data_IF_746326597811
#
_entry.id   IF_746326597811
#
_cell.length_a   1.000
_cell.length_b   1.000
_cell.length_c   1.000
_cell.angle_alpha   90.00
_cell.angle_beta   90.00
_cell.angle_gamma   90.00
#
_symmetry.space_group_name_H-M   'P 1'
#
loop_
_entity.id
_entity.type
_entity.pdbx_description
1 polymer ?
#
# COMPACT_ATOMS: atom_id res chain seq x y z
N UNK A 1 -25.50 -24.62 -16.57
CA UNK A 1 -25.29 -23.49 -16.21
C UNK A 1 -26.24 -23.50 -15.00
N UNK A 2 -25.09 -22.62 -14.00
CA UNK A 2 -25.77 -22.26 -12.75
C UNK A 2 -27.43 -21.56 -12.85
N UNK A 3 -28.15 -21.73 -12.14
CA UNK A 3 -29.29 -20.95 -11.88
C UNK A 3 -28.92 -19.43 -11.29
N UNK A 4 -29.95 -18.62 -11.16
CA UNK A 4 -29.56 -17.44 -10.38
C UNK A 4 -29.57 -17.73 -9.10
N UNK A 5 -30.52 -18.74 -8.31
CA UNK A 5 -31.19 -18.97 -7.35
C UNK A 5 -29.14 -19.65 -6.99
N UNK A 6 -29.12 -20.80 -7.58
CA UNK A 6 -27.76 -21.54 -7.34
C UNK A 6 -26.82 -20.17 -7.12
N UNK A 7 -26.43 -19.28 -7.94
CA UNK A 7 -25.64 -18.54 -7.39
C UNK A 7 -25.75 -17.89 -6.11
N UNK A 8 -26.92 -16.94 -6.10
CA UNK A 8 -27.47 -16.43 -4.66
C UNK A 8 -27.32 -17.40 -3.70
N UNK A 9 -27.62 -18.55 -3.70
CA UNK A 9 -27.36 -18.83 -2.30
C UNK A 9 -25.87 -19.18 -2.47
N UNK A 10 -25.13 -20.07 -3.70
CA UNK A 10 -23.96 -20.05 -3.30
C UNK A 10 -23.05 -18.90 -2.29
N UNK A 11 -23.04 -17.64 -3.13
CA UNK A 11 -23.17 -16.39 -2.38
C UNK A 11 -22.99 -15.96 -0.60
N UNK A 12 -24.21 -16.37 -0.32
CA UNK A 12 -24.66 -16.09 1.06
C UNK A 12 -24.12 -17.23 1.63
N UNK A 13 -24.31 -18.70 1.20
CA UNK A 13 -22.90 -19.46 2.21
C UNK A 13 -21.60 -19.09 2.17
N UNK A 14 -21.22 -18.94 0.95
CA UNK A 14 -19.78 -18.23 1.05
C UNK A 14 -19.60 -17.18 2.35
N UNK A 15 -20.51 -15.61 2.26
CA UNK A 15 -20.25 -15.49 2.99
C UNK A 15 -20.35 -15.65 4.20
N UNK A 16 -21.45 -16.26 4.57
CA UNK A 16 -21.70 -17.49 5.96
C UNK A 16 -20.45 -18.00 6.32
N UNK A 17 -19.17 -18.79 5.76
CA UNK A 17 -18.26 -19.41 5.89
C UNK A 17 -17.21 -18.20 6.07
N UNK A 18 -16.88 -17.10 5.48
CA UNK A 18 -15.67 -16.64 5.84
C UNK A 18 -15.91 -15.14 6.90
N UNK A 19 -17.55 -15.43 7.18
CA UNK A 19 -17.61 -14.17 8.43
C UNK A 19 -16.67 -13.85 9.54
N UNK A 20 -16.32 -15.34 9.89
CA UNK A 20 -15.22 -15.40 10.76
C UNK A 20 -14.44 -14.57 11.15
N UNK A 21 -13.83 -14.95 9.30
CA UNK A 21 -12.31 -14.05 9.32
C UNK A 21 -12.48 -12.01 9.22
N UNK A 22 -13.38 -12.05 9.47
CA UNK A 22 -13.64 -10.47 8.97
C UNK A 22 -14.42 -9.90 10.47
N UNK A 23 -13.62 -8.90 10.70
CA UNK A 23 -13.54 -8.61 12.30
C UNK A 23 -13.87 -6.65 11.97
N UNK A 24 -14.31 -6.19 13.24
CA UNK A 24 -14.64 -4.62 13.62
C UNK A 24 -13.39 -4.63 14.10
N UNK A 25 -13.32 -3.06 13.56
CA UNK A 25 -11.91 -2.07 14.20
C UNK A 25 -12.60 -1.02 14.63
N UNK A 26 -12.59 -0.72 15.79
CA UNK A 26 -13.20 0.23 16.67
C UNK A 26 -12.18 1.68 17.15
N UNK A 27 -11.29 2.29 16.63
CA UNK A 27 -10.02 2.40 16.81
C UNK A 27 -10.65 4.32 16.68
N UNK A 28 -12.00 4.88 16.48
CA UNK A 28 -12.37 5.51 16.01
C UNK A 28 -14.13 6.46 16.49
N UNK A 29 -14.10 7.51 16.94
CA UNK A 29 -14.90 8.34 17.78
C UNK A 29 -15.97 8.12 17.10
N UNK A 30 -16.37 7.94 15.85
CA UNK A 30 -17.75 7.64 15.42
C UNK A 30 -18.28 6.88 14.70
N UNK A 31 -17.84 5.82 13.51
CA UNK A 31 -18.19 4.93 12.97
C UNK A 31 -16.93 3.61 13.16
N UNK A 32 -17.01 2.72 13.95
CA UNK A 32 -16.22 1.19 13.46
C UNK A 32 -15.88 1.08 12.31
N UNK A 33 -14.60 0.36 11.99
CA UNK A 33 -14.06 0.48 10.59
C UNK A 33 -14.29 -1.09 10.49
N UNK A 34 -13.63 -1.62 9.33
CA UNK A 34 -13.38 -3.22 9.16
C UNK A 34 -11.86 -3.46 9.21
N UNK A 35 -11.66 -4.61 9.57
CA UNK A 35 -10.33 -5.80 8.95
C UNK A 35 -10.80 -7.06 9.04
N UNK A 36 -9.86 -7.67 8.42
CA UNK A 36 -9.94 -9.18 8.71
C UNK A 36 -8.67 -9.87 9.52
N UNK A 37 -8.95 -11.17 9.66
CA UNK A 37 -8.12 -12.19 10.19
C UNK A 37 -6.56 -12.43 8.88
N UNK A 38 -5.44 -11.95 9.35
CA UNK A 38 -4.74 -12.28 8.42
C UNK A 38 -3.75 -13.70 9.11
N UNK A 39 -3.45 -14.04 9.88
CA UNK A 39 -3.08 -15.01 10.40
C UNK A 39 -3.74 -15.59 11.71
N UNK A 40 -3.54 -17.45 12.23
CA UNK A 40 -4.80 -17.87 12.75
C UNK A 40 -3.87 -17.18 14.40
N UNK A 41 -2.76 -16.71 14.62
CA UNK A 41 -2.11 -16.35 15.89
C UNK A 41 -2.55 -14.86 16.01
N UNK A 42 -3.27 -14.16 15.64
CA UNK A 42 -3.89 -13.46 15.84
C UNK A 42 -3.21 -11.65 14.92
N UNK A 43 -2.89 -12.06 14.09
CA UNK A 43 -2.58 -10.84 13.18
C UNK A 43 -3.97 -10.49 12.17
N UNK A 44 -4.09 -9.19 12.44
CA UNK A 44 -5.29 -8.10 11.44
C UNK A 44 -4.73 -7.02 10.88
N UNK A 45 -5.28 -7.41 9.54
CA UNK A 45 -5.20 -6.29 8.94
C UNK A 45 -5.89 -5.33 8.59
N UNK A 46 -6.11 -3.78 8.90
CA UNK A 46 -7.02 -2.77 8.18
C UNK A 46 -6.54 -1.72 7.76
N UNK A 47 -7.15 -0.81 7.25
CA UNK A 47 -6.57 0.45 6.34
C UNK A 47 -6.00 1.75 7.56
N UNK A 48 -4.82 1.96 7.45
CA UNK A 48 -4.16 2.92 8.28
C UNK A 48 -5.18 3.85 8.63
N UNK A 49 -5.52 4.49 7.91
CA UNK A 49 -6.82 6.37 7.88
C UNK A 49 -7.78 5.57 8.85
N UNK A 50 -8.48 4.34 9.61
CA UNK A 50 -8.95 4.01 10.50
C UNK A 50 -8.92 3.96 11.63
N UNK A 51 -7.50 3.95 11.87
CA UNK A 51 -6.87 4.43 13.46
C UNK A 51 -6.73 5.60 13.72
N UNK A 52 -7.18 5.65 14.91
CA UNK A 52 -6.98 7.81 15.11
C UNK A 52 -6.51 7.68 16.36
N UNK A 53 -6.32 6.45 17.16
CA UNK A 53 -6.24 6.00 18.37
C UNK A 53 -4.98 5.11 18.51
N UNK A 54 -3.91 5.10 18.95
CA UNK A 54 -3.12 3.93 18.76
C UNK A 54 -2.96 3.15 19.75
N UNK A 55 -3.28 3.36 20.95
CA UNK A 55 -3.77 3.31 22.59
C UNK A 55 -5.38 2.07 22.93
N UNK A 56 -6.01 2.80 21.88
CA UNK A 56 -7.51 1.87 22.06
C UNK A 56 -8.01 1.70 20.76
N UNK A 57 -7.62 0.05 20.97
CA UNK A 57 -8.39 -0.60 19.33
C UNK A 57 -9.05 -1.77 19.76
N UNK A 58 -10.06 -2.00 19.85
CA UNK A 58 -10.94 -2.77 20.39
C UNK A 58 -11.05 -3.60 18.85
N UNK A 59 -10.72 -4.66 19.04
CA UNK A 59 -11.01 -5.97 17.72
C UNK A 59 -12.52 -6.40 18.01
N UNK A 60 -13.31 -6.46 17.34
CA UNK A 60 -14.46 -7.38 18.17
C UNK A 60 -14.71 -8.52 16.55
N UNK A 61 -15.33 -9.41 16.72
CA UNK A 61 -15.41 -11.09 16.18
C UNK A 61 -16.72 -11.32 15.92
N UNK A 62 -17.23 -12.10 15.38
CA UNK A 62 -18.37 -12.32 14.70
C UNK A 62 -19.06 -13.41 15.64
N UNK A 63 -18.51 -13.78 16.23
CA UNK A 63 -19.24 -14.66 18.00
C UNK A 63 -19.47 -13.85 18.90
N UNK A 64 -19.19 -12.11 18.32
CA UNK A 64 -19.70 -11.28 19.24
C UNK A 64 -18.45 -10.68 20.59
N UNK A 65 -16.92 -11.91 20.54
CA UNK A 65 -15.75 -11.38 21.27
C UNK A 65 -14.93 -10.41 20.89
N UNK A 66 -14.55 -9.89 21.69
CA UNK A 66 -13.83 -8.16 22.00
C UNK A 66 -12.36 -8.47 22.37
N UNK A 67 -11.22 -8.16 21.45
CA UNK A 67 -10.00 -8.23 22.08
C UNK A 67 -9.35 -6.76 22.23
N UNK A 68 -8.53 -6.05 22.88
CA UNK A 68 -7.59 -4.92 22.48
C UNK A 68 -6.66 -5.33 21.56
N UNK A 69 -6.70 -4.69 20.74
CA UNK A 69 -5.48 -4.59 19.70
C UNK A 69 -4.64 -3.39 20.31
N UNK A 70 -3.17 -4.06 20.03
CA UNK A 70 -2.54 -3.67 19.51
C UNK A 70 -1.16 -3.39 18.35
N UNK A 71 -0.97 -2.39 18.14
CA UNK A 71 0.11 -1.79 16.79
C UNK A 71 1.22 -2.54 16.60
N UNK A 72 1.11 -3.28 15.58
CA UNK A 72 2.58 -3.99 15.35
C UNK A 72 2.95 -3.07 14.18
N UNK A 73 2.53 -2.07 13.14
CA UNK A 73 3.52 -1.61 12.65
C UNK A 73 2.28 -0.62 11.93
N UNK A 74 2.44 0.62 11.21
CA UNK A 74 1.88 1.07 10.05
C UNK A 74 2.33 1.47 8.67
N UNK A 75 1.54 1.27 7.90
CA UNK A 75 1.90 2.12 6.42
C UNK A 75 1.17 3.18 5.45
N UNK A 76 1.30 4.47 6.57
CA UNK A 76 0.43 5.59 5.61
C UNK A 76 0.38 5.92 3.79
N UNK A 77 1.43 5.09 3.47
CA UNK A 77 1.72 5.48 2.06
C UNK A 77 0.63 4.28 1.20
N UNK A 78 0.74 3.08 1.53
CA UNK A 78 -0.21 2.36 0.86
C UNK A 78 -1.46 1.80 2.15
N UNK A 79 -1.60 3.04 3.31
CA UNK A 79 -2.92 2.96 3.41
C UNK A 79 -2.69 1.85 4.36
N UNK A 80 -2.33 1.04 4.86
CA UNK A 80 -2.28 -0.03 5.85
C UNK A 80 -1.74 -0.32 7.09
N UNK A 81 -2.57 -1.17 8.13
CA UNK A 81 -1.92 -1.16 9.56
C UNK A 81 -1.91 -2.22 9.90
N UNK A 82 -0.89 -2.94 10.82
CA UNK A 82 -1.12 -4.46 11.32
C UNK A 82 -1.40 -4.33 12.88
N UNK A 83 -2.61 -4.93 13.35
CA UNK A 83 -2.80 -5.12 14.64
C UNK A 83 -2.54 -6.30 15.05
N UNK A 84 -2.15 -6.74 16.25
CA UNK A 84 -1.74 -7.97 16.84
C UNK A 84 -3.29 -7.93 17.90
N UNK A 85 -4.00 -9.24 18.51
CA UNK A 85 -4.65 -9.25 19.03
C UNK A 85 -4.43 -10.57 19.74
N UNK A 86 -4.61 -11.02 21.34
CA UNK A 86 -4.39 -12.54 22.16
C UNK A 86 -5.37 -12.78 21.86
N UNK A 87 -5.57 -13.63 20.91
CA UNK A 87 -6.45 -14.85 20.14
C UNK A 87 -5.83 -15.73 19.53
N UNK A 88 -5.69 -16.74 18.82
CA UNK A 88 -5.37 -17.88 18.46
C UNK A 88 -6.38 -18.77 17.98
N UNK A 89 -6.18 -19.70 16.83
CA UNK A 89 -6.99 -20.43 16.07
C UNK A 89 -7.95 -19.72 15.59
N UNK A 90 -7.58 -18.63 14.93
CA UNK A 90 -8.80 -17.53 13.97
C UNK A 90 -9.24 -18.20 13.03
N UNK A 91 -9.59 -18.18 12.09
CA UNK A 91 -10.56 -18.07 10.65
C UNK A 91 -9.30 -17.14 9.64
N UNK A 92 -9.01 -17.98 8.95
CA UNK A 92 -8.06 -16.56 7.64
C UNK A 92 -9.12 -17.29 6.43
N UNK A 93 -8.46 -16.22 5.97
CA UNK A 93 -9.00 -16.61 4.27
C UNK A 93 -7.71 -17.33 3.81
N UNK A 94 -8.29 -18.07 1.93
CA UNK A 94 -7.46 -18.49 1.29
C UNK A 94 -7.47 -17.43 0.28
N UNK A 95 -5.88 -17.10 -0.03
CA UNK A 95 -5.57 -16.16 -0.83
C UNK A 95 -5.71 -16.60 -2.31
N UNK A 96 -5.79 -15.92 -3.21
CA UNK A 96 -5.75 -16.15 -4.84
C UNK A 96 -4.73 -14.81 -5.27
N UNK A 97 -4.23 -15.63 -6.43
CA UNK A 97 -3.14 -14.58 -6.77
C UNK A 97 -3.10 -13.58 -7.72
N UNK A 98 -3.21 -12.55 -7.19
CA UNK A 98 -3.44 -11.39 -8.34
C UNK A 98 -3.66 -11.61 -9.76
N UNK A 99 -2.11 -12.47 -10.39
CA UNK A 99 -2.67 -12.67 -12.11
C UNK A 99 -3.95 -13.39 -12.37
N UNK A 100 -4.75 -14.27 -11.57
CA UNK A 100 -5.83 -14.98 -11.74
C UNK A 100 -7.04 -13.64 -11.85
N UNK A 101 -7.12 -13.04 -11.33
CA UNK A 101 -8.14 -12.02 -11.00
C UNK A 101 -8.08 -11.36 -12.97
N UNK A 102 -9.11 -11.57 -13.28
CA UNK A 102 -9.35 -10.71 -14.81
C UNK A 102 -10.77 -9.53 -14.22
N UNK A 103 -10.53 -8.48 -15.23
CA UNK A 103 -11.87 -7.48 -15.53
C UNK A 103 -13.21 -8.86 -16.18
N UNK A 104 -13.93 -8.16 -14.96
CA UNK A 104 -15.04 -9.05 -15.26
C UNK A 104 -15.64 -10.03 -14.21
N UNK A 105 -14.53 -10.34 -13.61
CA UNK A 105 -14.73 -11.51 -12.24
C UNK A 105 -15.80 -10.98 -11.59
N UNK A 106 -16.82 -11.54 -11.11
CA UNK A 106 -17.55 -11.12 -9.71
C UNK A 106 -16.66 -10.98 -8.62
N UNK A 107 -17.19 -10.34 -7.65
CA UNK A 107 -15.96 -9.61 -6.12
C UNK A 107 -17.47 -9.60 -5.16
N UNK A 108 -16.98 -9.57 -4.59
CA UNK A 108 -18.02 -9.02 -2.73
C UNK A 108 -16.73 -8.19 -1.84
N UNK A 109 -17.20 -7.06 -1.90
CA UNK A 109 -16.55 -6.25 -0.70
C UNK A 109 -17.93 -6.86 0.96
N UNK A 110 -16.78 -7.33 1.92
CA UNK A 110 -17.09 -7.38 2.77
C UNK A 110 -16.39 -6.06 4.46
N UNK A 111 -17.59 -5.94 4.77
CA UNK A 111 -17.22 -5.15 6.03
C UNK A 111 -18.45 -5.25 7.70
N UNK A 112 -17.49 -5.56 8.51
CA UNK A 112 -17.95 -4.99 9.92
C UNK A 112 -18.32 -3.97 10.23
N UNK A 113 -18.54 -3.39 9.96
CA UNK A 113 -18.64 -1.91 10.86
C UNK A 113 -19.80 -1.66 12.25
N UNK A 114 -21.11 -2.88 12.13
CA UNK A 114 -21.43 -3.07 13.27
C UNK A 114 -21.17 -4.28 14.09
N UNK A 115 -22.41 -5.03 14.56
CA UNK A 115 -22.35 -6.70 15.05
C UNK A 115 -22.68 -7.72 13.77
N UNK A 116 -23.20 -7.49 12.97
CA UNK A 116 -23.17 -8.31 11.71
C UNK A 116 -22.35 -7.90 10.53
N UNK A 117 -22.13 -8.73 9.71
CA UNK A 117 -21.57 -8.76 8.74
C UNK A 117 -22.39 -7.98 7.26
N UNK A 118 -21.73 -7.16 6.75
CA UNK A 118 -22.04 -6.61 5.89
C UNK A 118 -21.62 -6.92 4.31
N UNK A 119 -21.86 -7.36 3.03
CA UNK A 119 -21.26 -7.52 1.59
C UNK A 119 -22.10 -6.42 0.71
N UNK A 120 -21.40 -6.33 0.04
CA UNK A 120 -21.60 -5.33 -1.45
C UNK A 120 -21.17 -6.35 -2.92
N UNK A 121 -21.70 -6.66 -4.07
CA UNK A 121 -20.89 -7.41 -4.83
C UNK A 121 -21.36 -6.31 -6.24
N UNK A 122 -20.16 -6.94 -6.82
CA UNK A 122 -19.79 -5.84 -7.96
C UNK A 122 -19.02 -7.24 -9.12
N UNK A 123 -18.07 -6.33 -9.78
CA UNK A 123 -17.25 -6.56 -10.86
C UNK A 123 -16.09 -6.14 -10.54
N UNK A 124 -15.00 -6.75 -10.94
CA UNK A 124 -13.55 -6.19 -11.42
C UNK A 124 -13.91 -5.37 -12.33
N UNK A 125 -14.06 -3.59 -12.56
CA UNK A 125 -13.87 -3.00 -13.70
C UNK A 125 -12.64 -2.83 -14.70
N UNK A 126 -12.04 -2.75 -13.83
CA UNK A 126 -10.37 -2.33 -14.80
C UNK A 126 -9.27 -2.97 -13.57
N UNK A 127 -8.04 -3.42 -14.20
CA UNK A 127 -6.88 -3.87 -14.04
C UNK A 127 -5.50 -3.06 -14.96
N UNK A 128 -4.91 -3.09 -13.93
CA UNK A 128 -3.24 -2.22 -14.44
C UNK A 128 -2.55 -3.08 -13.63
N UNK A 129 -1.04 -2.48 -14.70
CA UNK A 129 0.23 -2.87 -13.53
C UNK A 129 0.27 -2.29 -12.31
N UNK A 130 1.38 -2.26 -11.61
CA UNK A 130 2.00 -1.75 -10.73
C UNK A 130 2.17 0.27 -10.69
N UNK A 131 1.49 0.46 -9.48
CA UNK A 131 1.08 1.87 -9.67
C UNK A 131 1.06 2.31 -7.77
N UNK A 132 1.48 4.02 -8.36
CA UNK A 132 1.82 4.16 -7.26
C UNK A 132 0.58 4.73 -6.25
N UNK A 133 0.54 4.79 -4.96
CA UNK A 133 -0.60 5.45 -4.44
C UNK A 133 -0.40 7.16 -4.08
N UNK A 134 -1.78 7.99 -3.67
CA UNK A 134 -1.37 9.21 -3.73
C UNK A 134 -0.61 9.87 -2.74
N UNK A 135 -0.23 8.37 -1.78
CA UNK A 135 0.92 8.65 -0.60
C UNK A 135 2.10 8.20 -0.87
N UNK A 136 2.82 8.06 -1.93
CA UNK A 136 3.57 7.58 -2.36
C UNK A 136 4.14 6.25 -1.69
N UNK A 137 3.21 5.13 -1.62
CA UNK A 137 3.28 3.78 -1.58
C UNK A 137 2.94 3.00 -3.05
N UNK A 138 3.46 2.18 -3.04
CA UNK A 138 3.84 1.05 -3.85
C UNK A 138 2.55 0.06 -4.19
N UNK A 139 1.93 -0.15 -5.11
CA UNK A 139 0.97 -1.43 -5.25
C UNK A 139 1.38 -1.78 -6.40
N UNK A 140 1.16 -3.32 -6.15
CA UNK A 140 2.02 -4.51 -7.14
C UNK A 140 1.12 -4.68 -8.76
N UNK A 141 -0.23 -4.05 -8.31
CA UNK A 141 -0.83 -4.26 -9.15
C UNK A 141 -2.02 -2.98 -9.11
N UNK A 142 -3.15 -2.57 -10.02
CA UNK A 142 -4.17 -1.89 -10.04
C UNK A 142 -5.80 -2.65 -10.02
N UNK A 143 -6.41 -2.61 -9.06
CA UNK A 143 -7.65 -3.43 -9.05
C UNK A 143 -8.42 -2.26 -8.72
N UNK A 144 -9.64 -2.12 -9.65
CA UNK A 144 -10.69 -1.30 -9.19
C UNK A 144 -11.81 -1.94 -10.03
N UNK A 145 -12.91 -2.07 -8.92
CA UNK A 145 -13.88 -2.39 -8.87
C UNK A 145 -15.24 -1.55 -8.76
N UNK A 146 -16.30 -1.96 -9.04
CA UNK A 146 -17.90 -1.04 -9.18
C UNK A 146 -18.57 -1.34 -7.52
N UNK A 147 -17.72 -2.12 -6.62
CA UNK A 147 -18.77 -2.59 -5.32
C UNK A 147 -18.88 -1.14 -4.90
N UNK A 148 -20.09 -1.63 -4.25
CA UNK A 148 -20.50 0.12 -3.16
C UNK A 148 -19.91 0.08 -1.78
N UNK A 149 -18.93 0.92 -1.27
CA UNK A 149 -17.95 0.72 -0.21
C UNK A 149 -19.00 1.60 0.77
N UNK A 150 -19.77 0.87 1.67
CA UNK A 150 -20.39 1.50 2.63
C UNK A 150 -19.59 2.29 3.72
N UNK A 151 -19.77 3.13 4.49
CA UNK A 151 -18.97 3.46 5.55
C UNK A 151 -18.82 2.73 6.36
N UNK A 152 -17.74 2.31 6.72
CA UNK A 152 -16.66 1.35 7.27
C UNK A 152 -16.72 0.06 6.96
N UNK A 153 -16.35 0.12 5.60
CA UNK A 153 -15.73 -1.10 4.83
C UNK A 153 -14.64 -0.82 4.76
N UNK A 154 -13.78 0.40 4.81
CA UNK A 154 -12.10 0.64 4.54
C UNK A 154 -11.70 -0.66 5.35
N UNK A 155 -10.60 -1.07 5.02
CA UNK A 155 -9.99 -2.19 5.99
C UNK A 155 -10.51 -3.64 5.74
N UNK A 156 -11.77 -3.34 5.14
CA UNK A 156 -12.48 -5.23 4.57
C UNK A 156 -11.50 -5.61 3.44
N UNK A 157 -11.86 -7.09 3.86
CA UNK A 157 -11.44 -7.44 2.37
C UNK A 157 -12.64 -7.27 1.55
N UNK A 158 -11.40 -7.71 0.12
CA UNK A 158 -12.81 -7.91 -1.27
C UNK A 158 -12.07 -9.25 -1.15
N UNK A 159 -13.49 -10.22 -1.65
CA UNK A 159 -13.25 -11.85 -1.77
C UNK A 159 -13.60 -12.18 -3.21
N UNK A 160 -13.47 -13.40 -4.06
CA UNK A 160 -14.12 -13.53 -5.43
C UNK A 160 -15.61 -14.45 -4.83
N UNK A 161 -16.37 -14.76 -5.44
CA UNK A 161 -17.55 -15.78 -4.95
C UNK A 161 -17.53 -16.59 -4.17
N UNK A 162 -16.07 -17.52 -4.46
CA UNK A 162 -15.94 -18.92 -3.76
C UNK A 162 -15.11 -18.20 -2.18
N UNK A 163 -14.73 -17.04 -2.13
CA UNK A 163 -14.69 -16.41 -0.69
C UNK A 163 -13.04 -16.65 -0.45
N UNK A 164 -11.95 -16.69 -1.47
CA UNK A 164 -10.58 -16.48 -2.09
C UNK A 164 -10.47 -14.97 -1.31
N UNK A 165 -9.51 -14.11 -0.87
CA UNK A 165 -9.01 -13.06 -0.68
C UNK A 165 -8.68 -12.31 -2.35
N UNK A 166 -8.47 -11.45 -2.45
CA UNK A 166 -8.17 -10.78 -3.48
C UNK A 166 -7.17 -9.28 -3.31
N UNK A 167 -7.95 -8.87 -1.75
CA UNK A 167 -7.41 -7.62 -1.30
C UNK A 167 -7.95 -6.65 -0.58
N UNK A 168 -7.48 -5.75 0.26
CA UNK A 168 -7.93 -4.97 1.25
C UNK A 168 -8.60 -3.58 0.64
N UNK A 169 -9.71 -3.39 0.77
CA UNK A 169 -10.56 -1.97 -0.12
C UNK A 169 -10.43 -1.00 0.76
N UNK A 170 -9.69 -0.08 0.48
CA UNK A 170 -9.42 1.15 0.50
C UNK A 170 -10.12 2.40 0.12
N UNK A 171 -11.00 3.41 0.98
CA UNK A 171 -11.30 4.60 0.63
C UNK A 171 -10.41 5.83 0.33
N UNK A 172 -9.09 5.71 0.69
CA UNK A 172 -8.51 6.97 1.02
C UNK A 172 -7.38 6.77 -0.43
N UNK A 173 -7.30 6.01 -0.82
CA UNK A 173 -6.27 5.22 -1.92
C UNK A 173 -6.38 6.55 -3.09
N UNK A 174 -8.21 6.43 -3.31
CA UNK A 174 -8.51 6.99 -4.76
C UNK A 174 -9.97 7.63 -4.58
N UNK A 175 -10.08 9.34 -4.55
CA UNK A 175 -11.63 9.50 -4.33
C UNK A 175 -12.29 9.11 -5.41
N UNK A 176 -14.02 8.43 -5.09
CA UNK A 176 -14.81 8.28 -5.92
C UNK A 176 -14.72 6.92 -6.76
N UNK A 177 -13.49 6.11 -6.46
CA UNK A 177 -13.05 4.89 -6.88
C UNK A 177 -13.01 3.83 -6.20
N UNK A 178 -13.42 2.85 -6.20
CA UNK A 178 -13.31 1.88 -5.56
C UNK A 178 -11.64 0.72 -5.41
N UNK A 179 -10.81 1.12 -5.15
CA UNK A 179 -9.56 0.73 -5.34
C UNK A 179 -9.55 -0.33 -4.06
N UNK A 180 -8.96 -1.43 -4.83
CA UNK A 180 -8.68 -2.80 -4.27
C UNK A 180 -6.76 -3.07 -4.03
N UNK A 181 -6.14 -3.03 -3.05
CA UNK A 181 -4.75 -3.31 -2.56
C UNK A 181 -4.65 -5.42 -2.88
N UNK A 182 -3.95 -5.23 -3.96
CA UNK A 182 -3.64 -6.93 -4.24
C UNK A 182 -3.19 -7.86 -2.90
N UNK A 183 -3.48 -8.97 -2.80
CA UNK A 183 -2.43 -9.70 -1.67
C UNK A 183 -1.04 -9.41 -1.82
N UNK A 184 -0.45 -9.41 -2.92
CA UNK A 184 0.76 -9.44 -3.12
C UNK A 184 1.74 -8.43 -2.59
N UNK A 185 1.26 -7.21 -2.55
CA UNK A 185 0.98 -5.95 -1.86
C UNK A 185 0.67 -6.08 -0.19
N UNK A 186 -0.02 -6.60 0.32
CA UNK A 186 0.03 -7.53 1.52
C UNK A 186 0.68 -7.63 2.19
N UNK A 187 0.94 -8.99 1.06
CA UNK A 187 2.09 -9.91 1.95
C UNK A 187 3.57 -9.23 2.28
N UNK A 188 3.76 -8.59 1.08
CA UNK A 188 4.73 -7.56 1.35
C UNK A 188 4.69 -6.26 2.69
N UNK A 189 4.19 -5.73 2.58
CA UNK A 189 3.87 -4.74 3.15
C UNK A 189 3.52 -4.86 4.69
N UNK A 190 3.26 -6.46 5.22
CA UNK A 190 2.49 -7.21 6.27
C UNK A 190 4.23 -7.72 6.80
N UNK A 191 5.06 -8.40 6.13
CA UNK A 191 6.24 -8.83 5.94
C UNK A 191 7.34 -7.97 6.79
N UNK A 192 7.12 -6.62 5.85
CA UNK A 192 7.83 -5.41 6.62
C UNK A 192 7.86 -4.95 8.24
N UNK A 193 6.41 -4.45 7.87
CA UNK A 193 5.62 -4.17 8.92
C UNK A 193 5.68 -4.93 10.69
N UNK A 194 6.13 -6.50 10.73
CA UNK A 194 6.09 -7.59 11.33
C UNK A 194 8.18 -7.56 12.00
N UNK A 195 8.85 -6.80 10.93
CA UNK A 195 10.19 -7.33 11.00
C UNK A 195 10.69 -5.86 11.62
N UNK A 196 9.61 -4.64 11.38
CA UNK A 196 10.49 -3.36 11.44
C UNK A 196 9.55 -2.31 12.00
N UNK A 197 8.02 -2.75 11.85
CA UNK A 197 7.45 -1.98 12.49
C UNK A 197 6.46 -0.88 11.73
N UNK A 198 7.37 -0.91 10.39
CA UNK A 198 6.97 -0.11 9.37
C UNK A 198 7.93 -0.57 7.91
N UNK A 199 7.09 0.17 6.97
CA UNK A 199 7.26 -0.21 5.79
C UNK A 199 9.07 0.90 5.48
N UNK A 200 10.23 0.68 5.58
CA UNK A 200 11.33 1.29 5.21
C UNK A 200 11.47 1.37 3.71
N UNK A 201 12.01 3.10 3.90
CA UNK A 201 12.44 3.74 2.88
C UNK A 201 13.48 4.28 2.67
N UNK A 202 14.17 4.50 1.18
CA UNK A 202 15.20 5.08 1.18
C UNK A 202 15.04 6.24 0.92
N UNK A 203 15.64 7.12 2.07
CA UNK A 203 15.53 8.86 1.97
C UNK A 203 17.01 9.64 1.19
N UNK A 204 16.63 10.52 0.39
CA UNK A 204 17.77 11.45 0.34
C UNK A 204 17.60 12.72 1.26
N UNK A 205 16.76 13.27 1.14
CA UNK A 205 16.38 14.72 1.74
C UNK A 205 16.53 15.56 0.52
N UNK A 206 15.78 15.64 -0.53
CA UNK A 206 15.82 16.22 -1.36
C UNK A 206 14.53 16.65 -2.00
N UNK A 207 14.24 18.33 -2.27
CA UNK A 207 12.96 18.45 -3.24
C UNK A 207 13.44 18.58 -4.48
N UNK A 208 12.49 18.24 -4.94
CA UNK A 208 13.24 18.21 -6.45
C UNK A 208 11.96 18.40 -7.70
N UNK A 209 12.33 19.34 -8.83
CA UNK A 209 11.43 19.41 -9.51
C UNK A 209 12.09 18.93 -11.48
N UNK A 210 10.91 18.27 -11.97
CA UNK A 210 11.52 17.92 -13.44
C UNK A 210 11.78 18.85 -14.51
N UNK A 211 13.09 18.87 -15.01
CA UNK A 211 13.60 19.62 -15.66
C UNK A 211 14.28 19.19 -17.06
N UNK A 212 14.09 20.14 -18.26
CA UNK A 212 14.42 19.17 -19.52
C UNK A 212 16.52 20.27 -18.85
N UNK A 213 16.99 18.56 -19.83
CA UNK A 213 18.73 19.06 -19.58
C UNK A 213 18.83 19.65 -20.84
N UNK A 214 19.85 20.27 -20.64
CA UNK A 214 20.55 21.34 -22.06
C UNK A 214 21.10 20.72 -22.75
N UNK A 215 21.18 21.10 -24.16
CA UNK A 215 21.27 20.42 -25.40
C UNK A 215 22.80 19.51 -25.33
N UNK A 216 23.66 20.43 -24.94
CA UNK A 216 24.90 19.30 -24.90
C UNK A 216 25.05 17.83 -23.75
N UNK A 217 24.31 18.03 -22.65
CA UNK A 217 24.15 17.29 -21.79
C UNK A 217 23.30 16.01 -22.42
N UNK A 218 22.18 16.42 -22.83
CA UNK A 218 21.41 15.47 -23.86
C UNK A 218 21.67 14.71 -24.51
N UNK A 219 22.55 15.07 -25.52
CA UNK A 219 23.44 14.37 -26.03
C UNK A 219 24.35 13.48 -25.60
N UNK A 220 25.34 14.14 -24.41
CA UNK A 220 26.45 13.36 -23.71
C UNK A 220 25.52 11.89 -23.51
N UNK A 221 24.38 11.90 -22.45
CA UNK A 221 23.49 11.11 -21.40
C UNK A 221 22.44 10.38 -22.20
N UNK A 222 21.96 10.55 -23.54
CA UNK A 222 20.80 10.42 -24.16
C UNK A 222 19.58 10.11 -23.90
N UNK A 223 19.62 11.36 -22.69
CA UNK A 223 18.23 11.05 -21.86
C UNK A 223 18.00 13.20 -22.33
N UNK A 224 16.43 13.36 -22.37
CA UNK A 224 15.87 14.42 -21.98
C UNK A 224 15.67 15.35 -20.94
N UNK A 225 15.45 14.71 -19.69
CA UNK A 225 15.34 15.33 -19.07
C UNK A 225 15.65 14.33 -17.56
N UNK A 226 16.04 15.48 -16.06
CA UNK A 226 16.30 15.14 -15.42
C UNK A 226 15.12 15.69 -13.91
N UNK A 227 15.62 15.68 -12.64
CA UNK A 227 15.21 16.46 -11.28
C UNK A 227 16.19 17.34 -10.87
N UNK A 228 15.59 18.03 -11.10
CA UNK A 228 16.20 19.83 -10.49
C UNK A 228 16.39 19.61 -8.49
N UNK A 229 17.23 19.81 -8.15
CA UNK A 229 17.02 19.79 -6.81
C UNK A 229 16.84 20.97 -6.74
N UNK A 230 15.63 21.51 -5.64
CA UNK A 230 14.89 23.09 -5.30
C UNK A 230 15.31 23.44 -3.63
N UNK A 231 15.29 22.04 -3.14
CA UNK A 231 15.73 22.00 -1.73
C UNK A 231 16.57 20.97 -1.37
N UNK A 232 17.39 21.05 -0.34
CA UNK A 232 18.09 19.72 0.70
C UNK A 232 17.57 20.29 1.70
N UNK A 233 17.49 18.99 2.79
CA UNK A 233 17.04 19.34 3.86
C UNK A 233 18.60 18.87 4.93
N UNK A 234 18.84 19.79 5.91
CA UNK A 234 19.84 20.02 6.48
C UNK A 234 20.33 18.53 7.14
N UNK A 235 21.24 18.48 7.08
CA UNK A 235 21.93 17.00 7.88
C UNK A 235 21.34 15.76 7.13
N UNK A 236 21.06 15.56 5.99
CA UNK A 236 20.00 14.67 5.20
C UNK A 236 21.32 14.05 4.51
N UNK A 237 21.23 12.98 3.89
CA UNK A 237 22.14 12.03 2.90
C UNK A 237 22.70 12.92 2.18
N UNK A 238 21.58 13.66 1.14
CA UNK A 238 21.65 15.05 0.62
C UNK A 238 23.04 15.97 0.83
N UNK A 239 22.64 16.24 1.57
CA UNK A 239 23.85 17.45 2.04
C UNK A 239 24.82 16.80 2.81
N UNK A 240 24.73 15.41 3.28
CA UNK A 240 26.47 15.04 3.90
C UNK A 240 26.99 14.72 2.80
N UNK A 241 26.11 14.32 1.62
CA UNK A 241 27.28 13.91 0.26
C UNK A 241 27.41 14.75 -0.65
N UNK A 242 27.39 16.36 -0.60
CA UNK A 242 26.90 17.61 -0.79
C UNK A 242 26.35 17.34 -2.10
N UNK A 243 25.84 17.39 -1.86
CA UNK A 243 24.27 17.61 -2.99
C UNK A 243 23.75 19.09 -2.82
N UNK A 244 23.51 20.00 -3.30
CA UNK A 244 23.52 21.22 -3.44
C UNK A 244 21.78 21.66 -4.30
N UNK A 245 21.13 22.87 -4.19
CA UNK A 245 20.34 23.43 -4.93
C UNK A 245 21.03 24.06 -6.27
N UNK A 246 19.95 24.02 -6.90
CA UNK A 246 20.73 23.65 -8.51
C UNK A 246 21.21 22.56 -9.34
N UNK A 247 22.01 21.39 -8.32
CA UNK A 247 22.51 19.92 -8.67
C UNK A 247 20.88 19.56 -9.64
N UNK A 248 20.97 18.70 -10.53
CA UNK A 248 19.97 17.92 -11.63
C UNK A 248 20.49 16.52 -11.38
N UNK A 249 19.62 15.71 -10.63
CA UNK A 249 20.00 13.93 -10.75
C UNK A 249 19.45 13.82 -12.24
N UNK A 250 20.41 12.80 -12.74
CA UNK A 250 19.88 12.24 -14.10
C UNK A 250 20.07 10.55 -13.77
N UNK A 251 21.25 10.37 -12.59
CA UNK A 251 21.26 8.74 -12.54
C UNK A 251 21.12 8.61 -11.15
N UNK A 252 20.50 7.36 -10.51
CA UNK A 252 20.73 7.16 -9.06
C UNK A 252 21.09 5.30 -9.08
N UNK A 253 21.95 4.80 -8.73
CA UNK A 253 22.76 3.59 -8.85
C UNK A 253 22.79 3.09 -10.33
N UNK A 254 22.21 2.43 -11.04
CA UNK A 254 21.90 2.00 -12.05
C UNK A 254 20.98 2.39 -13.20
N UNK A 255 20.07 3.03 -12.74
CA UNK A 255 18.89 3.76 -12.79
C UNK A 255 18.89 4.73 -13.45
N UNK A 256 18.51 5.12 -14.96
CA UNK A 256 18.22 6.18 -15.23
C UNK A 256 17.09 7.45 -14.57
N UNK A 257 17.29 8.58 -14.04
CA UNK A 257 16.50 9.34 -13.51
C UNK A 257 15.71 10.44 -14.17
N UNK A 258 14.75 10.05 -14.86
CA UNK A 258 14.21 11.19 -15.40
C UNK A 258 13.15 11.97 -14.98
N UNK A 259 12.31 11.41 -14.08
CA UNK A 259 10.84 12.09 -13.64
C UNK A 259 11.10 11.57 -12.02
N UNK A 260 10.21 11.74 -11.02
CA UNK A 260 10.06 11.40 -9.88
C UNK A 260 10.21 10.06 -8.77
N UNK A 261 9.38 9.11 -10.01
CA UNK A 261 8.73 8.08 -10.34
C UNK A 261 9.86 7.29 -10.22
N UNK A 262 11.12 7.27 -11.27
CA UNK A 262 12.47 6.83 -11.44
C UNK A 262 12.99 6.76 -9.59
N UNK A 263 13.06 7.75 -9.51
CA UNK A 263 14.00 8.18 -8.10
C UNK A 263 13.24 7.64 -7.22
N UNK A 264 12.38 7.68 -7.32
CA UNK A 264 11.53 7.06 -5.72
C UNK A 264 11.49 5.68 -6.03
N UNK A 265 11.36 5.15 -6.93
CA UNK A 265 11.47 3.21 -7.47
C UNK A 265 12.71 3.04 -6.79
N UNK A 266 13.96 3.56 -7.15
CA UNK A 266 15.61 3.24 -6.94
C UNK A 266 15.55 3.69 -5.64
N UNK A 267 14.88 4.44 -4.68
CA UNK A 267 14.82 4.42 -3.91
C UNK A 267 14.11 3.18 -2.83
N UNK A 268 13.17 2.98 -2.84
CA UNK A 268 12.45 1.66 -2.58
C UNK A 268 13.41 0.60 -2.55
N UNK A 269 14.34 0.16 -3.82
CA UNK A 269 14.96 -1.01 -3.65
C UNK A 269 16.07 -1.02 -3.08
N UNK A 270 16.85 0.29 -2.73
CA UNK A 270 18.16 0.92 -2.37
C UNK A 270 18.30 0.04 -1.10
N UNK A 271 19.56 -0.59 -0.98
CA UNK A 271 20.00 -0.77 0.93
C UNK A 271 19.78 -0.18 1.47
N UNK A 272 19.97 0.24 3.03
CA UNK A 272 19.95 1.17 3.60
C UNK A 272 21.33 1.29 4.00
N UNK A 273 21.88 1.87 4.17
CA UNK A 273 23.44 2.47 5.25
C UNK A 273 24.51 2.05 3.55
N UNK A 274 23.81 1.66 2.50
CA UNK A 274 24.91 1.53 1.27
C UNK A 274 25.01 2.96 0.61
N UNK A 275 25.73 3.01 -0.03
CA UNK A 275 26.78 3.95 -0.86
C UNK A 275 26.33 3.35 -2.34
N UNK A 276 25.43 4.80 -2.77
CA UNK A 276 24.78 4.46 -4.06
C UNK A 276 25.53 5.60 -5.20
N UNK A 277 26.24 5.60 -6.02
CA UNK A 277 26.43 6.86 -7.14
C UNK A 277 24.74 7.34 -7.62
N UNK A 278 25.26 8.89 -7.17
CA UNK A 278 24.20 9.84 -7.76
C UNK A 278 24.80 10.81 -8.77
N UNK A 279 24.57 10.35 -10.29
CA UNK A 279 25.29 11.32 -11.30
C UNK A 279 24.01 12.50 -11.38
N UNK A 280 24.83 13.67 -11.34
CA UNK A 280 24.64 15.19 -11.49
C UNK A 280 24.70 15.68 -12.79
N UNK A 281 23.98 16.61 -12.70
CA UNK A 281 24.66 17.75 -13.72
C UNK A 281 24.73 18.78 -12.82
N UNK A 282 25.91 19.38 -12.89
CA UNK A 282 26.15 20.92 -12.04
C UNK A 282 26.29 22.35 -12.61
N UNK A 283 26.32 23.00 -12.97
CA UNK A 283 27.02 23.67 -14.01
C UNK A 283 27.42 23.61 -15.17
N UNK A 284 26.30 22.88 -15.56
CA UNK A 284 26.60 22.10 -17.12
C UNK A 284 27.68 20.85 -17.14
N UNK A 285 27.86 20.34 -16.30
CA UNK A 285 29.35 19.45 -16.45
C UNK A 285 28.30 18.15 -15.37
N UNK A 286 28.62 17.18 -16.38
CA UNK A 286 28.47 15.80 -15.63
C UNK A 286 29.16 15.46 -14.28
N UNK A 287 28.66 15.06 -13.09
CA UNK A 287 29.61 14.80 -11.91
C UNK A 287 28.74 13.59 -11.25
N UNK A 288 29.74 12.53 -10.34
CA UNK A 288 29.00 11.62 -9.64
C UNK A 288 30.07 11.64 -8.31
N UNK A 289 28.84 11.33 -7.36
CA UNK A 289 28.75 11.73 -5.85
C UNK A 289 28.18 10.20 -5.50
N UNK A 290 29.32 9.96 -4.05
CA UNK A 290 28.43 8.61 -3.60
C UNK A 290 27.54 9.27 -1.96
N UNK A 291 26.37 8.56 -2.45
CA UNK A 291 25.21 9.05 -1.38
C UNK A 291 25.07 7.75 -0.79
N UNK A 292 24.90 7.90 0.86
CA UNK A 292 24.74 6.79 1.94
C UNK A 292 23.25 7.03 2.32
N UNK A 293 22.09 6.14 1.40
CA UNK A 293 21.31 6.07 1.31
C UNK A 293 20.66 6.19 2.91
N UNK A 294 19.99 7.06 3.37
CA UNK A 294 19.14 7.24 4.84
C UNK A 294 18.34 6.92 4.80
N UNK A 295 17.55 6.49 5.82
CA UNK A 295 15.88 6.20 5.75
C UNK A 295 14.77 6.96 6.42
N UNK A 296 14.01 7.53 6.17
CA UNK A 296 13.13 8.06 6.28
C UNK A 296 12.34 7.42 7.66
N UNK A 297 12.53 8.78 8.66
CA UNK A 297 11.41 8.30 9.53
C UNK A 297 9.60 8.59 9.41
#
# INVERSE_FOLDING_TARGET
MATLSELSSGMSTTVQRIEPAVVRINARRRFPASGFVWSEEGLIITANHVIRKDNQIEVGFADGSQFQGQIVGRDPSTDLALVKVEASSLTKFDQIESEEIKVGNLVMALGRPGKSIQATMGIVSALGSAWRTRYGGQADRYIQTDVLMYPGFSGGPLVTVDGALVGLNSSALMHGVSITLPTSTLTKVVSALQQHGRVRRGYLGVSTQIVRLQEDVREELNQKSGLLIVAVEPGSPADEAGLTIGDTIVQLGTTTVRRHDDLIAELLEADFDSKVPVTIVRGGEVQTLNVKIGQQD
#
